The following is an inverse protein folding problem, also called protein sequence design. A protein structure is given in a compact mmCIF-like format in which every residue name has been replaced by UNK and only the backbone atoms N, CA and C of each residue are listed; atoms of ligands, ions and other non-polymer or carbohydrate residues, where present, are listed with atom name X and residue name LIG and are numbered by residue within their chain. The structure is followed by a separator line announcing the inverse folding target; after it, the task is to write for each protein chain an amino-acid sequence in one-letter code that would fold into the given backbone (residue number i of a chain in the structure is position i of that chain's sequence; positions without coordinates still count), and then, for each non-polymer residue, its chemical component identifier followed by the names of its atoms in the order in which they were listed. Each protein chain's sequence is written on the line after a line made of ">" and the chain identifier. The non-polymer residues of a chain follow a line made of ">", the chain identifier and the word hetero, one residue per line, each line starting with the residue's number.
data_IF_940174203274
#
_entry.id   IF_940174203274
#
_cell.length_a   1.000
_cell.length_b   1.000
_cell.length_c   1.000
_cell.angle_alpha   90.00
_cell.angle_beta   90.00
_cell.angle_gamma   90.00
#
_symmetry.space_group_name_H-M   'P 1'
#
loop_
_entity.id
_entity.type
_entity.pdbx_description
1 polymer ?
#
# COMPACT_ATOMS: atom_id res chain seq x y z
N UNK A 1 18.40 -44.84 38.08
CA UNK A 1 18.65 -43.46 38.74
C UNK A 1 18.19 -42.21 38.22
N UNK A 2 16.54 -41.96 38.38
CA UNK A 2 15.75 -41.35 39.24
C UNK A 2 16.75 -39.63 39.88
N UNK A 3 15.99 -39.14 39.31
CA UNK A 3 15.37 -37.33 39.90
C UNK A 3 15.11 -36.80 39.48
N UNK A 4 13.45 -37.17 39.91
CA UNK A 4 12.71 -36.14 39.90
C UNK A 4 12.67 -34.70 41.00
N UNK A 5 13.08 -33.78 40.66
CA UNK A 5 12.53 -32.43 41.75
C UNK A 5 11.14 -32.27 41.68
N UNK A 6 10.71 -32.12 42.60
CA UNK A 6 9.38 -31.83 42.74
C UNK A 6 9.28 -29.92 43.55
N UNK A 7 8.79 -29.29 42.62
CA UNK A 7 8.57 -27.81 43.44
C UNK A 7 6.95 -27.95 43.46
N UNK A 8 7.60 -27.63 45.27
CA UNK A 8 5.83 -27.00 46.26
C UNK A 8 5.94 -25.66 45.86
N UNK A 9 4.64 -24.79 45.35
CA UNK A 9 4.13 -24.12 45.21
C UNK A 9 3.06 -23.52 46.62
N UNK A 10 3.75 -22.99 47.14
CA UNK A 10 2.61 -22.62 48.40
C UNK A 10 1.47 -21.03 48.14
N UNK A 11 0.72 -21.57 48.19
CA UNK A 11 -0.34 -20.45 47.84
C UNK A 11 -0.46 -19.60 49.13
N UNK A 12 -0.28 -18.37 49.28
CA UNK A 12 -0.64 -17.48 50.32
C UNK A 12 -1.50 -16.58 49.75
N UNK A 13 -2.94 -16.84 50.08
CA UNK A 13 -4.05 -15.73 50.02
C UNK A 13 -3.49 -14.48 50.75
N UNK A 14 -3.75 -13.70 50.46
CA UNK A 14 -3.64 -12.14 51.41
C UNK A 14 -4.72 -11.26 50.65
N UNK A 15 -6.14 -11.80 51.64
CA UNK A 15 -6.96 -10.87 51.49
C UNK A 15 -7.13 -9.78 52.26
N UNK A 16 -6.85 -8.40 51.40
CA UNK A 16 -6.86 -7.14 51.87
C UNK A 16 -8.28 -6.03 51.70
N UNK A 17 -9.14 -6.74 52.57
CA UNK A 17 -10.16 -5.42 52.72
C UNK A 17 -9.95 -4.65 52.86
N UNK A 18 -10.00 -3.31 52.03
CA UNK A 18 -10.18 -1.78 52.37
C UNK A 18 -11.23 -1.35 51.73
N UNK A 19 -12.39 -0.91 52.07
CA UNK A 19 -13.25 -0.11 51.63
C UNK A 19 -12.61 1.12 50.92
N UNK A 20 -13.21 1.79 49.89
CA UNK A 20 -13.48 3.00 49.53
C UNK A 20 -14.67 3.05 48.67
N UNK A 21 -15.22 3.59 49.77
CA UNK A 21 -16.42 5.04 49.64
C UNK A 21 -15.96 5.92 48.60
N UNK A 22 -15.69 5.95 47.06
CA UNK A 22 -15.38 6.72 46.15
C UNK A 22 -16.91 7.10 45.48
N UNK A 23 -17.55 8.08 45.91
CA UNK A 23 -18.48 9.21 45.35
C UNK A 23 -18.54 8.85 43.33
N UNK A 24 -19.45 8.02 42.81
CA UNK A 24 -19.36 7.96 41.37
C UNK A 24 -20.47 9.27 40.85
N UNK A 25 -19.59 10.56 40.54
CA UNK A 25 -19.94 11.15 40.06
C UNK A 25 -19.48 12.53 38.58
N UNK A 26 -18.31 11.04 38.14
CA UNK A 26 -17.49 11.36 36.95
C UNK A 26 -17.92 10.71 35.71
N UNK A 27 -18.44 9.43 35.43
CA UNK A 27 -18.35 8.70 34.80
C UNK A 27 -19.56 8.95 33.49
N UNK A 28 -19.83 10.41 33.44
CA UNK A 28 -20.63 11.15 32.55
C UNK A 28 -20.23 12.17 31.68
N UNK A 29 -18.63 12.55 32.20
CA UNK A 29 -17.82 13.77 31.20
C UNK A 29 -17.38 13.21 30.19
N UNK A 30 -16.71 12.14 30.47
CA UNK A 30 -15.61 11.08 29.19
C UNK A 30 -16.34 10.49 28.16
N UNK A 31 -17.60 9.96 28.16
CA UNK A 31 -18.55 9.32 27.44
C UNK A 31 -18.87 10.55 25.94
N UNK A 32 -19.34 11.56 26.75
CA UNK A 32 -19.84 13.09 25.72
C UNK A 32 -18.55 13.30 24.62
N UNK A 33 -17.24 13.31 25.23
CA UNK A 33 -16.14 13.18 24.55
C UNK A 33 -15.76 12.96 23.91
N UNK A 34 -15.81 11.70 23.55
CA UNK A 34 -15.68 10.57 22.63
C UNK A 34 -16.16 11.18 21.75
N UNK A 35 -18.00 10.90 21.56
CA UNK A 35 -18.97 11.05 20.15
C UNK A 35 -18.51 12.06 19.90
N UNK A 36 -18.08 13.35 20.08
CA UNK A 36 -17.75 14.29 19.28
C UNK A 36 -16.62 14.16 18.70
N UNK A 37 -15.38 13.65 18.96
CA UNK A 37 -14.12 13.36 17.94
C UNK A 37 -14.00 12.56 16.82
N UNK A 38 -15.30 11.13 17.02
CA UNK A 38 -14.89 10.59 15.68
C UNK A 38 -15.90 10.87 14.88
N UNK A 39 -16.89 11.44 14.69
CA UNK A 39 -17.97 12.56 14.00
C UNK A 39 -16.90 13.59 13.43
N UNK A 40 -15.93 14.42 14.11
CA UNK A 40 -15.00 15.03 13.54
C UNK A 40 -14.05 14.85 12.71
N UNK A 41 -13.58 13.57 13.00
CA UNK A 41 -11.97 12.65 12.18
C UNK A 41 -13.24 12.13 11.17
N UNK A 42 -14.72 11.55 11.23
CA UNK A 42 -14.77 11.38 10.18
C UNK A 42 -15.53 11.96 9.13
N UNK A 43 -15.67 13.31 9.29
CA UNK A 43 -16.06 14.35 8.34
C UNK A 43 -14.55 15.39 7.88
N UNK A 44 -13.63 15.11 8.42
CA UNK A 44 -12.37 15.56 7.68
C UNK A 44 -12.00 14.58 7.33
N UNK A 45 -11.78 13.34 7.48
CA UNK A 45 -11.25 11.82 6.89
C UNK A 45 -12.03 12.31 5.38
N UNK A 46 -13.40 12.69 5.35
CA UNK A 46 -14.16 12.51 4.06
C UNK A 46 -13.73 13.75 3.34
N UNK A 47 -13.67 14.73 3.71
CA UNK A 47 -13.34 16.26 3.36
C UNK A 47 -11.96 15.72 2.69
N UNK A 48 -11.20 15.62 2.97
CA UNK A 48 -10.02 15.32 2.55
C UNK A 48 -9.36 13.96 1.82
N UNK A 49 -10.13 12.81 1.34
CA UNK A 49 -10.19 12.23 0.52
C UNK A 49 -10.85 12.68 -0.97
N UNK A 50 -11.92 13.78 -0.73
CA UNK A 50 -12.25 14.26 -1.77
C UNK A 50 -11.72 15.46 -2.45
N UNK A 51 -10.55 16.39 -1.10
CA UNK A 51 -9.61 17.40 -1.60
C UNK A 51 -8.87 16.56 -2.35
N UNK A 52 -8.47 15.03 -1.98
CA UNK A 52 -7.11 14.54 -2.64
C UNK A 52 -7.65 14.08 -4.63
N UNK A 53 -8.78 13.54 -4.41
CA UNK A 53 -9.09 12.94 -5.68
C UNK A 53 -9.20 14.22 -6.70
N UNK A 54 -9.63 15.70 -6.43
CA UNK A 54 -10.12 16.17 -6.71
C UNK A 54 -9.05 17.05 -7.35
N UNK A 55 -7.82 16.73 -6.70
CA UNK A 55 -6.44 17.05 -6.78
C UNK A 55 -6.22 18.51 -6.83
N UNK A 56 -7.05 18.96 -5.66
CA UNK A 56 -7.38 20.58 -4.62
C UNK A 56 -5.69 20.95 -4.50
N UNK A 57 -4.75 20.13 -4.22
CA UNK A 57 -3.32 20.78 -3.71
C UNK A 57 -2.44 20.41 -4.82
N UNK A 58 -2.96 20.18 -6.22
CA UNK A 58 -2.14 20.32 -6.97
C UNK A 58 -1.37 19.21 -7.43
N UNK A 59 -0.53 18.97 -8.39
CA UNK A 59 -0.24 17.56 -9.29
C UNK A 59 0.62 16.74 -8.46
N UNK A 60 0.20 15.59 -8.69
CA UNK A 60 0.44 13.90 -7.22
C UNK A 60 2.02 13.47 -8.11
N UNK A 61 2.15 13.47 -9.23
CA UNK A 61 2.85 12.41 -10.23
C UNK A 61 3.72 13.56 -11.51
N UNK A 62 4.14 14.70 -10.96
CA UNK A 62 4.30 15.40 -12.12
C UNK A 62 5.80 16.24 -11.46
N UNK A 63 7.19 15.82 -11.49
CA UNK A 63 7.87 16.79 -10.55
C UNK A 63 8.52 17.63 -11.22
N UNK A 64 8.68 18.84 -10.75
CA UNK A 64 8.94 19.00 -9.13
C UNK A 64 8.20 19.63 -8.66
N UNK A 65 6.61 19.52 -9.11
CA UNK A 65 5.43 19.82 -8.66
C UNK A 65 4.72 18.85 -7.30
N UNK A 66 5.59 17.72 -7.47
CA UNK A 66 4.99 16.29 -6.53
C UNK A 66 5.39 17.04 -5.09
N UNK A 67 6.68 17.42 -4.76
CA UNK A 67 7.26 17.53 -3.43
C UNK A 67 6.39 18.48 -3.00
N UNK A 68 6.39 19.49 -3.40
CA UNK A 68 5.87 20.91 -3.42
C UNK A 68 4.17 20.14 -2.82
N UNK A 69 2.96 19.34 -3.62
CA UNK A 69 2.07 18.74 -3.36
C UNK A 69 2.32 18.16 -1.67
N UNK A 70 3.24 17.00 -1.53
CA UNK A 70 2.80 16.60 -0.82
C UNK A 70 3.24 17.19 0.28
N UNK A 71 4.59 18.60 0.38
CA UNK A 71 4.40 19.11 1.30
C UNK A 71 3.36 19.82 2.15
N UNK A 72 2.52 20.58 1.31
CA UNK A 72 1.40 21.48 1.12
C UNK A 72 0.54 20.38 2.41
N UNK A 73 -0.40 18.93 1.73
CA UNK A 73 -1.10 18.21 2.28
C UNK A 73 -0.26 17.90 3.68
N UNK A 74 0.87 17.74 3.66
CA UNK A 74 1.83 16.71 4.90
C UNK A 74 1.23 17.81 6.28
N UNK A 75 2.02 19.21 5.60
CA UNK A 75 2.00 20.40 7.20
C UNK A 75 0.82 21.18 7.39
N UNK A 76 -0.31 20.60 6.75
CA UNK A 76 -1.91 21.13 7.14
C UNK A 76 -2.03 20.37 8.03
N UNK A 77 -2.48 21.28 9.34
CA UNK A 77 -2.62 20.75 10.97
C UNK A 77 -4.16 19.56 10.72
N UNK A 78 -3.65 18.36 11.38
CA UNK A 78 -4.46 17.63 11.22
C UNK A 78 -4.83 16.34 9.79
N UNK A 79 -3.79 16.90 9.01
CA UNK A 79 -3.86 15.83 7.82
C UNK A 79 -3.22 14.29 8.39
N UNK A 80 -1.98 14.38 8.76
CA UNK A 80 -1.30 12.82 9.02
C UNK A 80 -2.11 12.08 9.82
N UNK A 81 -2.69 12.37 10.79
CA UNK A 81 -4.03 11.38 11.25
C UNK A 81 -4.58 11.37 9.98
N UNK A 82 -5.27 12.28 9.50
CA UNK A 82 -6.06 12.08 8.61
C UNK A 82 -6.12 11.25 7.80
N UNK A 83 -4.55 10.74 7.14
CA UNK A 83 -3.65 10.12 5.99
C UNK A 83 -4.04 8.74 6.74
N UNK A 84 -3.78 8.84 7.71
CA UNK A 84 -3.70 7.21 8.42
C UNK A 84 -4.75 6.56 8.22
N UNK A 85 -5.94 7.37 8.94
CA UNK A 85 -7.39 6.98 9.16
C UNK A 85 -7.85 6.68 7.55
N UNK A 86 -7.35 7.44 6.60
CA UNK A 86 -8.17 7.40 5.38
C UNK A 86 -7.36 6.02 4.36
N UNK A 87 -6.37 5.68 4.90
CA UNK A 87 -5.29 4.41 4.34
C UNK A 87 -6.72 3.18 4.86
N UNK A 88 -6.58 3.28 6.35
CA UNK A 88 -7.25 2.18 6.59
C UNK A 88 -8.64 1.95 6.63
N UNK A 89 -9.70 3.27 6.12
CA UNK A 89 -11.04 3.28 5.81
C UNK A 89 -11.06 2.60 4.62
N UNK A 90 -11.88 0.95 4.93
CA UNK A 90 -12.45 0.11 3.59
C UNK A 90 -13.38 0.69 2.69
N UNK A 91 -14.47 1.91 3.69
CA UNK A 91 -15.47 2.37 2.63
C UNK A 91 -14.98 3.46 1.94
N UNK A 92 -13.48 4.02 2.32
CA UNK A 92 -13.59 5.32 1.25
C UNK A 92 -13.03 4.99 -0.25
N UNK A 93 -12.97 5.56 -1.22
CA UNK A 93 -12.81 5.38 -2.56
C UNK A 93 -11.51 4.67 -2.52
N UNK A 94 -11.16 3.78 -3.35
CA UNK A 94 -9.87 3.49 -3.55
C UNK A 94 -8.72 4.66 -4.15
N UNK A 95 -8.61 5.19 -4.84
CA UNK A 95 -7.80 6.18 -5.26
C UNK A 95 -7.88 7.41 -3.84
N UNK A 96 -8.43 8.03 -3.21
CA UNK A 96 -8.06 8.39 -1.97
C UNK A 96 -7.06 7.80 -1.23
N UNK A 97 -7.68 6.38 -1.01
CA UNK A 97 -6.59 5.75 -0.06
C UNK A 97 -5.45 5.47 -1.04
N UNK A 98 -4.98 5.21 -1.90
CA UNK A 98 -4.27 5.24 -2.93
C UNK A 98 -3.31 6.35 -2.79
N UNK A 99 -3.84 7.42 -3.21
CA UNK A 99 -3.00 8.91 -2.49
C UNK A 99 -2.43 8.96 -1.46
N UNK A 100 -3.48 8.98 -0.50
CA UNK A 100 -3.09 9.09 0.84
C UNK A 100 -1.49 7.85 1.47
N UNK A 101 -1.74 6.78 0.97
CA UNK A 101 -0.94 6.03 0.80
C UNK A 101 0.23 6.35 0.14
N UNK A 102 0.73 6.98 -0.87
CA UNK A 102 1.99 7.32 -1.38
C UNK A 102 2.22 8.86 -0.58
N UNK A 103 1.96 9.43 -0.20
CA UNK A 103 1.89 10.53 0.92
C UNK A 103 2.25 10.17 2.25
N UNK A 104 1.66 9.00 2.54
CA UNK A 104 2.76 8.38 3.88
C UNK A 104 3.95 7.70 3.66
N UNK A 105 3.97 7.20 2.00
CA UNK A 105 5.28 6.38 1.91
C UNK A 105 6.45 7.29 1.97
N UNK A 106 5.89 9.16 1.46
CA UNK A 106 7.17 9.84 1.17
C UNK A 106 7.19 11.01 2.59
N UNK A 107 6.19 10.66 3.17
CA UNK A 107 6.83 11.41 4.63
C UNK A 107 6.60 10.51 6.31
N UNK A 108 5.91 9.56 6.42
CA UNK A 108 6.07 8.95 7.12
C UNK A 108 5.84 7.18 6.89
N UNK A 109 6.56 6.46 6.25
CA UNK A 109 6.64 5.08 5.75
C UNK A 109 6.29 3.93 6.86
N UNK A 110 7.09 4.24 8.31
CA UNK A 110 6.97 3.63 8.83
C UNK A 110 5.68 2.91 9.84
N UNK A 111 4.61 3.92 9.53
CA UNK A 111 3.18 3.67 9.68
C UNK A 111 2.58 2.40 8.71
N UNK A 112 3.13 2.49 7.67
CA UNK A 112 2.45 1.87 6.44
C UNK A 112 2.79 0.33 6.61
N UNK A 113 4.69 -0.20 7.06
CA UNK A 113 4.70 -1.15 6.78
C UNK A 113 4.63 -2.54 8.56
N UNK A 114 3.17 -2.03 9.04
CA UNK A 114 2.80 -2.48 9.74
C UNK A 114 2.54 -3.95 8.81
N UNK A 115 2.44 -5.26 9.83
CA UNK A 115 2.13 -6.75 8.62
C UNK A 115 0.84 -6.61 8.10
N UNK A 116 -0.36 -6.40 8.77
CA UNK A 116 -1.22 -5.88 8.82
C UNK A 116 -2.26 -5.30 7.92
N UNK A 117 -1.48 -4.58 7.29
CA UNK A 117 -1.84 -3.63 6.27
C UNK A 117 -1.13 -3.73 4.97
N UNK A 118 0.10 -4.64 4.81
CA UNK A 118 0.79 -5.03 3.81
C UNK A 118 -0.08 -5.49 2.39
N UNK A 119 -1.12 -6.54 2.89
CA UNK A 119 -1.70 -7.10 1.88
C UNK A 119 -2.72 -6.28 1.25
N UNK A 120 -3.57 -5.17 1.92
CA UNK A 120 -4.37 -4.20 1.98
C UNK A 120 -3.74 -2.67 0.92
N UNK A 121 -2.81 -2.91 1.38
CA UNK A 121 -1.89 -1.67 0.62
C UNK A 121 -1.69 -2.04 -1.03
N UNK A 122 -1.33 -3.47 -1.10
CA UNK A 122 -0.75 -3.97 -2.20
C UNK A 122 -1.93 -4.19 -3.58
N UNK A 123 -3.15 -4.08 -2.87
CA UNK A 123 -4.75 -4.26 -3.66
C UNK A 123 -4.61 -2.80 -3.84
N UNK A 124 -4.53 -1.66 -2.86
CA UNK A 124 -4.70 -0.15 -3.18
C UNK A 124 -4.18 -0.23 -4.34
N UNK A 125 -2.64 -0.43 -4.35
CA UNK A 125 -1.61 -0.24 -5.44
C UNK A 125 -2.10 -0.92 -6.67
N UNK A 126 -2.63 -2.07 -6.62
CA UNK A 126 -2.80 -2.42 -7.98
C UNK A 126 -3.84 -1.91 -8.64
N UNK A 127 -4.98 -1.73 -7.67
CA UNK A 127 -6.28 -1.18 -8.64
C UNK A 127 -5.79 0.54 -9.03
N UNK A 128 -4.79 1.33 -8.45
CA UNK A 128 -3.94 2.43 -9.03
C UNK A 128 -3.08 2.37 -9.75
N UNK A 129 -2.49 0.79 -10.53
CA UNK A 129 -1.91 0.10 -11.72
C UNK A 129 -3.08 -0.13 -12.96
N UNK A 130 -4.30 -0.33 -12.21
CA UNK A 130 -5.49 -1.19 -12.96
C UNK A 130 -6.17 0.39 -13.31
N UNK A 131 -6.45 1.37 -12.94
CA UNK A 131 -7.49 2.38 -13.15
C UNK A 131 -7.08 3.89 -13.47
N UNK A 132 -5.37 3.34 -13.47
CA UNK A 132 -4.03 4.39 -14.09
C UNK A 132 -4.49 5.71 -13.19
N UNK A 133 -4.53 5.83 -11.72
CA UNK A 133 -4.53 6.61 -10.76
C UNK A 133 -3.32 7.93 -10.37
N UNK A 134 -2.74 7.50 -11.64
CA UNK A 134 -1.32 8.08 -11.47
C UNK A 134 -1.42 9.29 -13.49
N UNK A 135 -1.98 8.82 -13.64
CA UNK A 135 -2.77 9.29 -15.21
C UNK A 135 -1.55 9.06 -16.07
N UNK A 136 -0.48 8.36 -15.95
CA UNK A 136 0.70 8.32 -16.63
C UNK A 136 1.42 6.95 -16.15
N UNK A 137 2.38 6.25 -17.04
CA UNK A 137 2.96 5.34 -16.93
C UNK A 137 4.55 5.53 -15.90
N UNK A 138 5.03 6.79 -15.87
CA UNK A 138 6.39 7.20 -16.06
C UNK A 138 6.60 6.75 -14.41
N UNK A 139 5.42 7.34 -13.22
CA UNK A 139 5.52 6.82 -11.75
C UNK A 139 5.53 5.16 -11.85
N UNK A 140 5.34 4.41 -12.40
CA UNK A 140 5.33 3.17 -12.49
C UNK A 140 6.55 2.27 -13.17
N UNK A 141 7.68 3.60 -13.61
CA UNK A 141 8.81 2.82 -14.00
C UNK A 141 8.73 2.71 -15.64
N UNK A 142 10.30 2.32 -16.46
CA UNK A 142 10.76 1.91 -17.24
C UNK A 142 11.27 0.79 -16.99
N UNK A 143 10.28 -0.64 -17.30
CA UNK A 143 10.61 -1.84 -17.25
C UNK A 143 11.86 -2.35 -18.13
N UNK A 144 12.39 -3.35 -17.41
CA UNK A 144 13.35 -4.77 -18.49
C UNK A 144 14.60 -3.54 -18.82
N UNK A 145 14.43 -2.94 -19.90
CA UNK A 145 15.67 -2.31 -20.36
C UNK A 145 16.54 -1.63 -19.82
N UNK A 146 15.63 -0.85 -19.11
CA UNK A 146 15.77 0.11 -18.31
C UNK A 146 16.20 -0.57 -16.75
N UNK A 147 15.59 -1.53 -16.38
CA UNK A 147 15.34 -2.17 -14.82
C UNK A 147 14.45 -1.27 -14.27
N UNK A 148 13.91 -0.45 -13.94
CA UNK A 148 13.29 1.28 -13.63
C UNK A 148 11.95 0.77 -13.09
N UNK A 149 11.82 -0.07 -11.67
CA UNK A 149 10.23 0.07 -11.01
C UNK A 149 9.72 1.63 -10.64
N UNK A 150 10.49 2.42 -10.70
CA UNK A 150 9.73 3.86 -10.51
C UNK A 150 9.36 4.28 -9.31
N UNK A 151 9.04 5.20 -9.07
CA UNK A 151 8.71 5.66 -7.36
C UNK A 151 7.44 5.03 -6.87
N UNK A 152 6.80 4.60 -7.72
CA UNK A 152 5.12 3.92 -7.38
C UNK A 152 5.30 2.58 -7.30
N UNK A 153 5.72 2.22 -8.23
CA UNK A 153 6.24 0.93 -8.60
C UNK A 153 7.26 -0.22 -7.66
N UNK A 154 8.09 1.33 -7.20
CA UNK A 154 8.83 0.51 -5.97
C UNK A 154 8.27 0.37 -4.51
N UNK A 155 6.80 0.42 -4.52
CA UNK A 155 5.45 -0.03 -3.50
C UNK A 155 5.68 -1.30 -3.26
N UNK A 156 5.86 -1.67 -4.85
CA UNK A 156 5.66 -3.03 -4.68
C UNK A 156 6.14 -4.07 -3.98
N UNK A 157 7.50 -3.88 -4.33
CA UNK A 157 8.90 -4.33 -4.03
C UNK A 157 9.30 -4.06 -2.45
N UNK A 158 8.73 -3.09 -1.78
CA UNK A 158 8.58 -2.33 -0.33
C UNK A 158 8.11 -3.56 0.15
N UNK A 159 6.72 -3.87 -0.32
CA UNK A 159 5.68 -4.76 0.51
C UNK A 159 6.30 -6.17 0.15
N UNK A 160 7.07 -6.75 -0.96
CA UNK A 160 7.49 -8.04 -0.93
C UNK A 160 6.38 -8.69 -0.80
N UNK A 161 7.37 -10.31 -0.14
CA UNK A 161 6.04 -11.44 -0.48
C UNK A 161 4.32 -11.45 -0.62
N UNK A 162 3.99 -10.24 1.06
CA UNK A 162 2.61 -9.43 0.74
C UNK A 162 2.01 -9.09 -0.92
N UNK A 163 2.76 -8.44 -1.91
CA UNK A 163 2.24 -8.03 -2.85
C UNK A 163 2.11 -9.36 -3.94
N UNK A 164 2.76 -10.48 -3.63
CA UNK A 164 2.40 -11.43 -4.53
C UNK A 164 0.83 -11.98 -4.95
N UNK A 165 -0.04 -12.16 -4.07
CA UNK A 165 -1.38 -12.81 -4.14
C UNK A 165 -2.26 -12.04 -5.46
N UNK A 166 -1.88 -10.46 -5.02
CA UNK A 166 -2.65 -9.43 -6.00
C UNK A 166 -1.95 -9.18 -7.30
N UNK A 167 -0.25 -9.28 -7.62
CA UNK A 167 0.53 -9.36 -8.68
C UNK A 167 0.30 -10.48 -9.81
N UNK A 168 -0.19 -12.09 -8.93
CA UNK A 168 -0.13 -13.03 -9.79
C UNK A 168 -2.03 -12.61 -10.60
N UNK A 169 -2.74 -12.77 -10.06
CA UNK A 169 -4.25 -11.92 -10.30
C UNK A 169 -3.80 -11.08 -11.67
N UNK A 170 -3.00 -10.29 -11.58
CA UNK A 170 -2.79 -9.08 -12.57
C UNK A 170 -1.95 -9.91 -13.75
N UNK A 171 -1.29 -11.17 -13.88
CA UNK A 171 -1.03 -11.05 -15.02
C UNK A 171 -1.81 -11.67 -15.80
N UNK A 172 -2.96 -11.85 -15.99
CA UNK A 172 -4.07 -12.16 -16.67
C UNK A 172 -5.13 -10.99 -17.01
N UNK A 173 -4.61 -9.77 -16.33
CA UNK A 173 -4.78 -8.44 -17.03
C UNK A 173 -4.34 -8.25 -18.28
N UNK A 174 -4.89 -7.73 -19.48
CA UNK A 174 -4.38 -7.62 -20.79
C UNK A 174 -4.53 -5.91 -21.08
N UNK A 175 -5.10 -5.49 -20.25
CA UNK A 175 -5.40 -3.95 -20.26
C UNK A 175 -3.92 -2.88 -20.48
N UNK A 176 -3.88 -2.35 -21.57
CA UNK A 176 -3.31 -1.11 -21.48
C UNK A 176 -3.68 0.27 -21.30
N UNK A 177 -3.44 0.06 -19.40
CA UNK A 177 -4.55 1.12 -18.65
C UNK A 177 -3.52 2.01 -18.30
N UNK A 178 -1.71 2.22 -19.14
CA UNK A 178 -0.58 3.78 -18.79
C UNK A 178 -0.17 3.86 -19.67
N UNK A 179 -0.11 5.42 -20.39
CA UNK A 179 0.84 5.36 -21.65
C UNK A 179 1.65 5.90 -20.51
N UNK A 180 3.45 6.13 -21.03
CA UNK A 180 3.83 7.24 -20.70
C UNK A 180 4.01 8.59 -21.52
N UNK A 181 4.39 9.48 -20.93
CA UNK A 181 4.33 10.90 -21.38
C UNK A 181 5.41 11.66 -21.14
N UNK A 182 6.53 12.73 -22.09
CA UNK A 182 7.48 13.58 -21.60
C UNK A 182 8.28 13.07 -22.51
N UNK A 183 9.40 13.10 -22.03
CA UNK A 183 10.59 12.75 -22.95
C UNK A 183 10.74 11.52 -23.89
N UNK A 184 12.42 11.49 -24.53
CA UNK A 184 12.61 10.26 -25.05
C UNK A 184 12.48 9.00 -24.37
N UNK A 185 12.85 8.76 -23.49
CA UNK A 185 12.11 7.78 -22.69
C UNK A 185 10.65 7.27 -22.85
N UNK A 186 9.48 8.41 -22.23
CA UNK A 186 8.29 7.73 -22.90
C UNK A 186 8.34 7.58 -24.33
N UNK A 187 8.83 8.52 -25.33
CA UNK A 187 8.80 7.38 -26.77
C UNK A 187 9.26 6.29 -26.56
N UNK A 188 10.11 5.82 -25.97
CA UNK A 188 10.56 3.91 -25.92
C UNK A 188 9.42 3.20 -24.89
N UNK A 189 9.06 3.90 -24.18
CA UNK A 189 7.67 2.68 -23.19
C UNK A 189 6.74 2.66 -23.99
N UNK A 190 5.85 3.70 -24.89
CA UNK A 190 5.28 4.07 -25.46
C UNK A 190 5.06 2.87 -26.63
N UNK A 191 7.01 2.76 -27.24
CA UNK A 191 6.56 1.93 -28.41
C UNK A 191 6.68 0.56 -27.99
N UNK A 192 6.87 -0.19 -26.41
CA UNK A 192 6.65 -1.50 -25.91
C UNK A 192 5.52 -1.99 -25.74
N UNK A 193 4.32 -0.82 -25.04
CA UNK A 193 2.84 -0.83 -25.40
C UNK A 193 2.99 -2.02 -24.11
N UNK A 194 3.12 -1.83 -22.64
CA UNK A 194 3.49 -2.28 -22.02
C UNK A 194 1.94 -2.78 -21.59
N UNK A 195 1.48 -3.66 -21.00
CA UNK A 195 0.15 -4.30 -20.25
C UNK A 195 0.33 -4.22 -18.96
N UNK A 196 -0.93 -4.11 -18.12
CA UNK A 196 -0.58 -4.40 -16.88
C UNK A 196 -0.07 -5.46 -16.29
N UNK A 197 -0.35 -6.88 -17.06
CA UNK A 197 0.38 -7.71 -16.74
C UNK A 197 1.94 -7.73 -16.86
N UNK A 198 2.25 -7.24 -17.96
CA UNK A 198 3.79 -6.85 -18.11
C UNK A 198 4.69 -6.23 -17.07
N UNK A 199 3.95 -5.30 -16.31
CA UNK A 199 4.09 -4.20 -14.90
C UNK A 199 3.87 -5.43 -14.05
N UNK A 200 3.49 -6.54 -14.16
CA UNK A 200 3.04 -7.56 -12.69
C UNK A 200 4.21 -8.41 -12.89
N UNK A 201 4.37 -9.17 -13.97
CA UNK A 201 5.76 -9.95 -13.93
C UNK A 201 7.06 -9.43 -13.75
N UNK A 202 6.87 -8.03 -14.30
CA UNK A 202 8.19 -7.13 -13.63
C UNK A 202 8.63 -7.57 -12.26
N UNK A 203 7.50 -6.67 -11.99
CA UNK A 203 7.66 -6.73 -10.17
C UNK A 203 7.45 -7.92 -9.39
N UNK A 204 6.79 -8.69 -9.61
CA UNK A 204 6.99 -10.76 -9.30
C UNK A 204 8.79 -11.04 -9.50
N UNK A 205 8.82 -10.96 -10.65
CA UNK A 205 10.44 -11.09 -10.81
C UNK A 205 10.85 -10.29 -10.11
N UNK A 206 11.53 -9.31 -9.83
CA UNK A 206 11.88 -8.61 -9.01
C UNK A 206 11.76 -9.06 -7.47
N UNK A 207 10.42 -9.51 -6.87
CA UNK A 207 10.54 -9.91 -5.63
C UNK A 207 10.80 -11.20 -5.38
N UNK A 208 10.35 -11.93 -6.48
CA UNK A 208 11.03 -13.67 -6.26
C UNK A 208 12.26 -14.31 -6.63
N UNK A 209 12.84 -12.93 -7.38
CA UNK A 209 14.04 -13.45 -8.19
C UNK A 209 13.72 -14.38 -9.01
N UNK A 210 12.79 -14.81 -9.48
CA UNK A 210 12.24 -15.42 -10.77
C UNK A 210 12.66 -14.85 -12.49
N UNK A 211 13.54 -14.95 -12.81
CA UNK A 211 13.86 -14.13 -14.03
C UNK A 211 13.11 -14.31 -15.35
N UNK A 212 12.03 -12.91 -15.17
CA UNK A 212 11.44 -13.11 -16.63
C UNK A 212 12.34 -12.53 -17.92
N UNK A 213 12.50 -13.04 -18.92
CA UNK A 213 13.20 -12.79 -19.91
C UNK A 213 11.96 -11.29 -21.21
N UNK A 214 12.98 -10.05 -20.88
CA UNK A 214 12.58 -9.31 -21.92
C UNK A 214 12.37 -9.59 -23.49
N UNK A 215 10.82 -8.98 -23.94
CA UNK A 215 10.88 -8.88 -25.65
C UNK A 215 10.11 -7.95 -26.20
N UNK A 216 10.28 -7.24 -27.08
CA UNK A 216 10.07 -6.28 -27.75
C UNK A 216 8.45 -6.85 -28.11
N UNK A 217 7.99 -8.06 -28.81
CA UNK A 217 7.21 -8.73 -29.56
C UNK A 217 6.26 -9.20 -28.09
N UNK A 218 5.17 -8.23 -28.38
CA UNK A 218 3.95 -9.05 -27.40
C UNK A 218 3.80 -10.48 -26.79
N UNK A 219 3.68 -11.52 -28.23
CA UNK A 219 3.24 -13.03 -28.28
C UNK A 219 4.70 -13.47 -27.40
N UNK A 220 5.90 -12.72 -27.44
CA UNK A 220 7.33 -13.20 -26.51
C UNK A 220 7.21 -13.02 -25.23
N UNK A 221 6.80 -11.95 -24.82
CA UNK A 221 6.45 -11.16 -23.71
C UNK A 221 5.34 -12.48 -22.90
N UNK A 222 4.23 -12.58 -23.67
CA UNK A 222 3.30 -13.65 -23.06
C UNK A 222 3.84 -15.01 -22.87
N UNK A 223 4.53 -15.62 -23.54
CA UNK A 223 5.02 -16.84 -23.63
C UNK A 223 5.79 -16.62 -22.45
N UNK A 224 6.59 -15.62 -21.88
CA UNK A 224 7.71 -15.40 -20.72
C UNK A 224 6.67 -15.16 -19.30
N UNK A 225 5.80 -15.09 -19.24
CA UNK A 225 4.54 -14.71 -18.47
C UNK A 225 3.88 -16.16 -17.94
N UNK A 226 3.51 -16.66 -19.11
CA UNK A 226 3.18 -18.14 -19.23
C UNK A 226 4.26 -19.17 -17.99
N UNK A 227 5.19 -19.08 -18.83
CA UNK A 227 6.63 -19.58 -17.92
C UNK A 227 6.50 -19.31 -16.44
N UNK A 228 6.42 -17.69 -15.88
CA UNK A 228 6.26 -17.51 -14.45
C UNK A 228 5.27 -17.60 -14.01
N UNK A 229 4.10 -17.77 -14.31
CA UNK A 229 2.65 -18.55 -14.16
C UNK A 229 3.12 -20.23 -13.21
N UNK A 230 3.42 -20.92 -14.20
CA UNK A 230 4.05 -21.99 -14.13
C UNK A 230 4.84 -22.31 -13.18
N UNK A 231 6.08 -21.60 -12.87
CA UNK A 231 7.20 -21.17 -11.83
C UNK A 231 6.45 -20.97 -10.32
N UNK A 232 5.67 -20.20 -10.51
CA UNK A 232 4.89 -19.63 -9.19
C UNK A 232 4.12 -20.82 -8.98
N UNK A 233 3.27 -21.74 -9.70
CA UNK A 233 2.53 -22.76 -8.91
C UNK A 233 3.43 -23.65 -8.81
N UNK A 234 4.61 -24.22 -8.87
CA UNK A 234 5.57 -24.71 -8.26
C UNK A 234 6.21 -24.42 -7.26
N UNK A 235 6.28 -22.99 -6.62
CA UNK A 235 6.82 -22.36 -5.48
C UNK A 235 5.96 -22.60 -4.55
N UNK A 236 4.34 -22.11 -4.53
CA UNK A 236 2.99 -21.81 -3.85
C UNK A 236 2.41 -23.36 -3.19
N UNK A 237 3.02 -24.42 -4.44
CA UNK A 237 2.55 -26.00 -3.73
C UNK A 237 4.11 -26.73 -2.60
N UNK A 238 5.12 -25.87 -2.73
CA UNK A 238 6.30 -26.14 -1.82
C UNK A 238 6.59 -25.36 -0.98
N UNK A 239 5.26 -24.67 0.07
CA UNK A 239 5.59 -24.21 1.16
C UNK A 239 4.32 -24.79 1.77
#
# INVERSE_FOLDING_TARGET
>A
MKRTSLIKVIFVSVILLSGICATNQDSLSTTLSQVGTEDAMTSKTSKLAQQLINREYGEFFTYPAHDKTIDAIWNTPGNPEALEALVNDKSAPTEARFLAADILFSRNFTVLLRTDLLEDLANIYAEALVNNYTENANSWGLLYEFNQSGPVGNRFLMMGEAALPVLVRLLDNESISVTYEGSETATIGNMYHFRVKDFAAFYISSITGIPVQFHREIDKRDTEIEKLKSLLDERFKNK
#
